data_IF_140049517282
#
_entry.id   IF_140049517282
#
_cell.length_a   1.000
_cell.length_b   1.000
_cell.length_c   1.000
_cell.angle_alpha   90.00
_cell.angle_beta   90.00
_cell.angle_gamma   90.00
#
_symmetry.space_group_name_H-M   'P 1'
#
loop_
_entity.id
_entity.type
_entity.pdbx_description
1 polymer ?
#
# COMPACT_ATOMS: atom_id res chain seq x y z
N UNK A 1 12.72 -9.59 -1.40
CA UNK A 1 11.33 -9.19 -0.14
C UNK A 1 10.28 -9.99 -0.62
N UNK A 2 9.47 -10.15 0.90
CA UNK A 2 7.67 -11.13 0.39
C UNK A 2 6.68 -10.14 1.03
N UNK A 3 5.90 -10.46 -0.03
CA UNK A 3 4.78 -9.05 0.04
C UNK A 3 3.27 -10.20 0.33
N UNK A 4 2.81 -9.77 1.54
CA UNK A 4 1.68 -10.52 1.85
C UNK A 4 0.14 -9.60 1.36
N UNK A 5 -0.88 -9.96 0.74
CA UNK A 5 -1.78 -8.76 0.50
C UNK A 5 -2.47 -9.11 1.43
N UNK A 6 -3.11 -8.39 2.73
CA UNK A 6 -4.07 -8.10 3.55
C UNK A 6 -5.21 -7.45 2.60
N UNK A 7 -5.22 -7.17 2.16
CA UNK A 7 -6.59 -6.37 1.00
C UNK A 7 -6.07 -5.69 0.04
N UNK A 8 -7.18 -6.47 -0.64
CA UNK A 8 -7.09 -6.05 -2.30
C UNK A 8 -8.31 -5.49 -2.87
N UNK A 9 -9.29 -5.19 -1.41
CA UNK A 9 -10.59 -4.32 -2.27
C UNK A 9 -10.70 -3.36 -1.53
N UNK A 10 -11.73 -2.32 -1.43
CA UNK A 10 -11.78 -0.75 -2.02
C UNK A 10 -12.66 -0.78 -0.06
N UNK A 11 -12.55 0.04 0.04
CA UNK A 11 -14.10 0.89 1.71
C UNK A 11 -15.61 0.33 1.18
N UNK A 12 -15.72 0.31 -0.18
CA UNK A 12 -17.21 -0.76 -0.57
C UNK A 12 -16.90 -2.17 -0.15
N UNK A 13 -17.90 -2.57 0.74
CA UNK A 13 -17.62 -4.12 1.73
C UNK A 13 -18.18 -5.41 0.29
N UNK A 14 -17.06 -6.07 0.34
CA UNK A 14 -17.29 -7.19 -1.13
C UNK A 14 -16.87 -8.36 -0.66
N UNK A 15 -17.50 -9.42 -0.80
CA UNK A 15 -17.24 -10.24 0.03
C UNK A 15 -15.45 -11.10 -0.29
N UNK A 16 -14.73 -11.13 0.41
CA UNK A 16 -13.36 -12.00 0.34
C UNK A 16 -12.22 -10.88 0.09
N UNK A 17 -12.78 -9.73 -0.17
CA UNK A 17 -11.76 -8.60 -0.58
C UNK A 17 -11.72 -7.55 0.82
N UNK A 18 -11.11 -6.95 1.61
CA UNK A 18 -10.92 -5.93 2.34
C UNK A 18 -10.09 -4.86 1.89
N UNK A 19 -10.15 -4.12 2.49
CA UNK A 19 -9.23 -2.12 2.62
C UNK A 19 -8.24 -2.53 2.29
N UNK A 20 -7.55 -1.88 1.06
CA UNK A 20 -6.18 -1.66 0.62
C UNK A 20 -5.09 -2.06 1.97
N UNK A 21 -4.27 -2.35 1.79
CA UNK A 21 -3.04 -3.46 2.85
C UNK A 21 -2.32 -3.79 2.82
N UNK A 22 -1.08 -3.97 2.73
CA UNK A 22 0.01 -5.03 2.13
C UNK A 22 0.74 -5.19 3.26
N UNK A 23 1.44 -6.63 3.86
CA UNK A 23 2.49 -6.55 4.72
C UNK A 23 4.20 -6.86 3.84
N UNK A 24 5.58 -6.45 3.85
CA UNK A 24 5.90 -6.35 3.29
C UNK A 24 7.53 -6.29 4.45
N UNK A 25 7.89 -7.73 3.99
CA UNK A 25 9.41 -8.16 4.85
C UNK A 25 10.50 -7.82 3.82
N UNK A 26 11.46 -7.63 4.51
CA UNK A 26 12.65 -7.31 4.01
C UNK A 26 13.95 -7.39 4.95
N UNK A 27 14.81 -7.99 5.19
CA UNK A 27 15.75 -8.31 6.10
C UNK A 27 14.45 -8.32 7.69
N UNK A 28 15.42 -7.46 8.52
CA UNK A 28 14.53 -7.42 9.68
C UNK A 28 13.45 -6.24 9.40
N UNK A 29 12.96 -5.45 8.33
CA UNK A 29 11.88 -4.95 8.74
C UNK A 29 10.52 -5.09 7.89
N UNK A 30 9.82 -4.92 8.70
CA UNK A 30 8.20 -5.78 8.90
C UNK A 30 7.63 -4.12 8.27
N UNK A 31 7.08 -4.06 7.01
CA UNK A 31 6.44 -3.27 6.59
C UNK A 31 5.00 -3.01 6.69
N UNK A 32 4.02 -2.20 7.08
CA UNK A 32 2.85 -2.24 6.42
C UNK A 32 2.86 -0.77 5.41
N UNK A 33 2.12 -1.58 4.28
CA UNK A 33 1.70 -0.32 3.38
C UNK A 33 0.43 0.02 3.17
N UNK A 34 -0.19 1.14 3.75
CA UNK A 34 -1.44 1.46 3.67
C UNK A 34 -1.78 0.47 4.62
N UNK A 35 -3.00 0.89 5.01
CA UNK A 35 -3.84 0.07 6.28
C UNK A 35 -5.19 0.55 6.57
N UNK A 36 -5.79 -0.07 5.86
CA UNK A 36 -7.31 0.80 5.42
C UNK A 36 -8.21 -0.60 6.47
N UNK A 37 -9.63 -0.09 6.84
CA UNK A 37 -9.97 -0.82 8.12
C UNK A 37 -10.24 -2.06 7.75
N UNK A 38 -10.12 -3.42 8.93
CA UNK A 38 -9.87 -4.45 8.78
C UNK A 38 -8.31 -5.23 8.58
N UNK A 39 -7.44 -4.47 8.37
CA UNK A 39 -6.04 -4.61 7.83
C UNK A 39 -5.27 -5.64 8.80
N UNK A 40 -5.34 -4.46 10.20
CA UNK A 40 -4.56 -5.52 11.29
C UNK A 40 -5.20 -6.53 11.54
N UNK A 41 -6.44 -6.81 11.70
CA UNK A 41 -6.80 -8.37 11.75
C UNK A 41 -6.51 -9.15 11.17
N UNK A 42 -6.53 -9.20 9.74
CA UNK A 42 -5.78 -9.68 8.97
C UNK A 42 -4.18 -10.11 8.72
N UNK A 43 -3.92 -9.18 9.28
CA UNK A 43 -2.42 -9.41 9.39
C UNK A 43 -1.68 -10.89 10.21
N UNK A 44 -2.99 -11.04 11.73
CA UNK A 44 -2.74 -11.86 12.27
C UNK A 44 -3.83 -13.48 12.00
N UNK A 45 -5.06 -12.77 10.96
CA UNK A 45 -5.43 -14.15 10.01
C UNK A 45 -4.80 -15.06 9.40
N UNK A 46 -3.82 -14.35 8.64
CA UNK A 46 -2.53 -14.77 7.44
C UNK A 46 -1.43 -14.81 8.31
N UNK A 47 -1.03 -15.19 9.83
CA UNK A 47 0.32 -15.79 10.29
C UNK A 47 1.07 -14.78 10.78
N UNK A 48 0.96 -13.61 10.46
CA UNK A 48 1.92 -12.70 10.48
C UNK A 48 1.42 -11.96 12.11
N UNK A 49 2.57 -11.14 12.68
CA UNK A 49 2.70 -10.62 13.70
C UNK A 49 2.66 -8.89 13.80
N UNK A 50 1.02 -8.56 14.05
CA UNK A 50 1.09 -7.32 13.99
C UNK A 50 1.58 -5.98 14.80
N UNK A 51 2.37 -6.81 16.23
CA UNK A 51 3.32 -6.63 17.16
C UNK A 51 4.98 -6.03 16.33
N UNK A 52 5.30 -6.47 15.08
CA UNK A 52 6.68 -6.68 14.45
C UNK A 52 6.60 -5.37 13.56
N UNK A 53 5.30 -4.64 13.14
CA UNK A 53 5.44 -3.55 12.45
C UNK A 53 6.13 -2.66 12.96
N UNK A 54 7.07 -2.13 12.18
CA UNK A 54 8.03 -1.04 13.02
C UNK A 54 8.50 0.37 12.07
N UNK A 55 7.34 -0.16 10.78
CA UNK A 55 7.17 1.14 9.70
C UNK A 55 5.88 0.51 9.00
N UNK A 56 5.51 1.96 8.74
CA UNK A 56 4.07 2.09 7.64
C UNK A 56 4.28 3.16 6.67
N UNK A 57 4.07 3.06 5.67
CA UNK A 57 3.94 3.27 4.32
C UNK A 57 2.69 4.16 4.37
N UNK A 58 1.72 5.22 3.67
CA UNK A 58 0.79 5.70 3.58
C UNK A 58 0.79 6.27 2.08
N UNK A 59 0.01 5.62 1.17
CA UNK A 59 0.12 6.45 -0.30
C UNK A 59 -1.16 7.98 0.15
N UNK A 60 -1.99 8.20 0.13
CA UNK A 60 -3.26 8.70 0.42
C UNK A 60 -3.84 8.67 1.90
N UNK A 61 -4.70 9.98 2.35
CA UNK A 61 -5.51 9.67 3.47
C UNK A 61 -6.78 9.16 3.41
N UNK A 62 -7.05 8.66 2.24
CA UNK A 62 -8.43 7.68 2.56
C UNK A 62 -8.99 7.40 3.31
N UNK A 63 -10.16 6.84 3.77
CA UNK A 63 -10.42 5.69 4.55
C UNK A 63 -9.74 4.49 4.69
N UNK A 64 -10.11 3.89 3.52
CA UNK A 64 -9.68 2.40 2.92
C UNK A 64 -8.13 2.17 2.69
N UNK A 65 -7.43 3.51 3.15
CA UNK A 65 -5.85 3.46 3.09
C UNK A 65 -5.49 3.49 4.75
N UNK A 66 -6.25 3.99 5.65
CA UNK A 66 -5.77 4.76 6.81
C UNK A 66 -6.54 4.49 8.36
N UNK A 67 -7.02 3.86 8.26
CA UNK A 67 -8.18 3.60 9.25
C UNK A 67 -8.01 2.47 10.40
N UNK A 68 -7.08 1.83 9.61
CA UNK A 68 -6.55 0.81 11.02
C UNK A 68 -5.28 1.51 11.92
N UNK A 69 -4.86 2.57 11.45
CA UNK A 69 -3.64 3.23 12.81
C UNK A 69 -4.04 3.34 14.27
N UNK A 70 -5.39 3.96 14.10
CA UNK A 70 -5.92 3.65 15.51
C UNK A 70 -5.90 2.21 16.37
N UNK A 71 -6.54 1.12 15.34
CA UNK A 71 -6.79 -0.06 16.20
C UNK A 71 -5.28 -0.35 16.48
N UNK A 72 -4.46 -0.07 15.67
CA UNK A 72 -2.69 -0.94 15.85
C UNK A 72 -2.07 0.32 17.04
N UNK A 73 -2.51 1.09 16.87
CA UNK A 73 -1.98 2.21 18.33
C UNK A 73 -2.81 1.75 19.56
N UNK A 74 -3.51 1.23 19.62
CA UNK A 74 -5.07 1.15 20.75
C UNK A 74 -4.19 -0.48 21.21
N UNK A 75 -4.12 -1.53 20.13
CA UNK A 75 -3.88 -2.68 20.31
C UNK A 75 -1.96 -2.80 20.91
N UNK A 76 -1.41 -2.24 20.36
CA UNK A 76 0.11 -1.70 21.12
C UNK A 76 -0.03 -1.00 22.66
N UNK A 77 -1.24 -0.05 22.94
CA UNK A 77 -1.36 0.11 24.24
C UNK A 77 -1.63 -1.15 25.07
N UNK A 78 -2.59 -1.72 24.67
CA UNK A 78 -3.06 -2.48 25.68
C UNK A 78 -2.29 -3.91 25.20
N UNK A 79 -2.10 -4.57 24.91
CA UNK A 79 -1.53 -5.68 24.65
C UNK A 79 -0.20 -5.83 25.06
N UNK A 80 -0.10 -6.39 26.34
CA UNK A 80 1.40 -6.61 27.11
C UNK A 80 2.48 -7.57 26.18
N UNK A 81 2.47 -8.70 25.28
CA UNK A 81 3.55 -9.01 24.48
C UNK A 81 3.89 -7.87 23.54
N UNK A 82 3.66 -6.57 23.34
CA UNK A 82 4.45 -5.61 22.71
C UNK A 82 5.43 -5.13 23.52
N UNK A 83 6.68 -5.34 22.95
CA UNK A 83 8.24 -4.87 23.76
C UNK A 83 8.13 -3.40 23.42
N UNK A 84 8.71 -2.84 24.54
CA UNK A 84 8.57 -1.56 24.96
C UNK A 84 9.96 -1.29 25.76
N UNK A 85 10.39 -0.26 25.38
CA UNK A 85 10.04 0.77 24.65
C UNK A 85 10.45 0.94 22.91
N UNK A 86 10.11 1.09 22.40
CA UNK A 86 9.38 1.11 20.38
C UNK A 86 9.60 2.40 19.90
N UNK A 87 9.63 2.14 18.58
CA UNK A 87 9.47 3.39 17.42
C UNK A 87 8.43 2.97 16.44
N UNK A 88 7.76 3.46 15.99
CA UNK A 88 6.67 3.57 14.89
C UNK A 88 7.39 4.38 14.16
N UNK A 89 7.69 4.15 12.64
CA UNK A 89 7.95 4.94 11.68
C UNK A 89 6.57 4.95 10.59
N UNK A 90 6.39 6.46 10.87
CA UNK A 90 5.59 6.49 9.59
C UNK A 90 5.83 7.24 8.34
N UNK A 91 5.96 7.04 7.06
CA UNK A 91 6.40 7.80 6.02
C UNK A 91 4.94 8.20 4.87
N UNK A 92 4.47 9.45 4.52
CA UNK A 92 3.52 9.49 4.54
C UNK A 92 3.49 10.63 3.54
N UNK A 93 2.30 10.48 2.67
CA UNK A 93 1.82 12.12 2.29
C UNK A 93 2.20 13.42 3.13
N UNK A 94 2.17 14.69 1.81
CA UNK A 94 2.22 16.04 2.72
C UNK A 94 0.84 16.17 3.31
N UNK A 95 0.84 16.47 4.64
CA UNK A 95 -0.61 16.98 5.10
C UNK A 95 -0.78 15.82 6.27
N UNK A 96 -0.62 14.66 6.05
CA UNK A 96 -0.89 13.92 6.91
C UNK A 96 -0.68 13.95 8.35
N UNK A 97 0.41 14.84 8.62
CA UNK A 97 1.01 15.59 10.38
C UNK A 97 -0.07 16.22 10.82
N UNK A 98 -0.73 17.09 9.88
CA UNK A 98 -2.42 17.63 10.09
C UNK A 98 -3.16 17.00 10.63
N UNK A 99 -3.62 15.98 9.68
CA UNK A 99 -4.26 14.85 9.79
C UNK A 99 -4.00 13.80 10.92
N UNK A 100 -3.13 13.65 11.04
CA UNK A 100 -2.80 12.37 12.69
C UNK A 100 -2.67 13.47 14.06
N UNK A 101 -2.38 14.68 13.95
CA UNK A 101 -2.73 15.32 14.66
C UNK A 101 -4.32 15.64 15.05
N UNK A 102 -5.66 15.66 14.34
CA UNK A 102 -6.46 15.03 14.53
C UNK A 102 -7.30 13.83 14.77
N UNK A 103 -6.30 12.91 14.47
CA UNK A 103 -6.22 11.98 15.17
C UNK A 103 -6.56 11.84 16.23
N UNK A 104 -5.25 12.50 17.02
CA UNK A 104 -4.73 12.47 18.69
C UNK A 104 -5.51 13.28 19.20
N UNK A 105 -6.11 14.13 18.92
CA UNK A 105 -7.05 14.96 19.43
C UNK A 105 -8.19 14.44 19.84
N UNK A 106 -8.46 13.67 18.97
CA UNK A 106 -9.74 12.71 19.55
C UNK A 106 -9.76 11.65 20.67
N UNK A 107 -8.83 10.50 19.66
CA UNK A 107 -8.34 9.35 20.20
C UNK A 107 -7.19 9.28 21.12
N UNK A 108 -5.70 10.29 21.12
CA UNK A 108 -4.77 10.25 21.81
C UNK A 108 -4.81 9.48 23.46
N UNK A 109 -5.75 10.02 24.01
CA UNK A 109 -6.21 9.80 25.48
C UNK A 109 -6.03 8.08 25.61
N UNK A 110 -6.32 7.48 24.28
CA UNK A 110 -6.52 5.79 24.48
C UNK A 110 -5.96 4.96 23.79
N UNK A 111 -5.17 5.67 23.15
CA UNK A 111 -3.99 5.11 21.52
C UNK A 111 -2.31 5.22 22.05
N UNK A 112 -2.64 6.74 22.39
CA UNK A 112 -0.74 6.74 22.86
C UNK A 112 -0.41 5.79 24.48
N UNK A 113 0.96 5.74 24.10
CA UNK A 113 1.68 5.11 25.25
C UNK A 113 3.40 5.58 25.59
N UNK A 114 3.29 6.15 26.58
CA UNK A 114 4.65 6.82 26.84
C UNK A 114 5.41 6.22 26.49
N UNK A 115 5.58 4.60 26.50
CA UNK A 115 6.88 3.86 25.90
C UNK A 115 7.05 3.98 24.34
N UNK A 116 6.02 4.31 23.67
CA UNK A 116 5.94 4.49 22.14
C UNK A 116 6.37 5.89 21.26
N UNK A 117 7.63 5.78 20.44
CA UNK A 117 7.42 7.05 20.16
C UNK A 117 7.20 6.84 18.06
N UNK A 118 6.27 7.66 18.09
CA UNK A 118 5.92 8.10 16.61
C UNK A 118 6.89 8.79 16.27
N UNK A 119 7.04 8.52 14.82
CA UNK A 119 8.24 9.11 14.09
C UNK A 119 7.41 9.53 12.65
N UNK A 120 7.06 10.64 12.23
CA UNK A 120 6.35 10.83 11.03
C UNK A 120 7.33 11.95 10.37
N UNK A 121 7.29 11.01 8.71
CA UNK A 121 7.90 12.27 7.74
C UNK A 121 7.01 11.57 6.66
N UNK A 122 7.20 13.53 6.16
CA UNK A 122 5.89 13.43 5.42
C UNK A 122 6.92 13.12 3.89
N UNK A 123 6.86 12.76 2.95
CA UNK A 123 7.39 12.71 1.56
C UNK A 123 6.31 13.43 0.34
N UNK A 124 7.19 13.52 -0.67
CA UNK A 124 6.92 13.77 -2.10
C UNK A 124 7.01 13.07 -3.29
N UNK A 125 8.63 13.97 -3.30
CA UNK A 125 9.68 13.39 -4.64
C UNK A 125 10.99 13.09 -4.03
N UNK A 126 11.00 12.02 -2.70
CA UNK A 126 12.00 11.90 -1.51
C UNK A 126 12.60 10.35 -1.93
N UNK A 127 13.50 10.16 -1.36
CA UNK A 127 14.42 8.98 -1.05
C UNK A 127 14.42 8.55 0.26
N UNK A 128 14.14 7.64 0.95
CA UNK A 128 14.12 7.41 2.37
C UNK A 128 14.76 5.95 2.41
N UNK A 129 15.82 5.41 3.11
CA UNK A 129 16.16 4.65 3.50
C UNK A 129 16.22 3.44 4.74
N UNK A 130 15.55 2.67 4.57
CA UNK A 130 15.22 2.14 5.71
C UNK A 130 15.58 0.63 5.46
N UNK A 131 17.06 0.39 6.63
CA UNK A 131 17.53 -0.78 6.63
C UNK A 131 18.62 -1.17 5.52
N UNK A 132 18.03 -2.36 4.71
CA UNK A 132 18.66 -2.70 3.14
C UNK A 132 17.78 -2.25 1.98
N UNK A 133 16.91 -1.34 2.41
CA UNK A 133 15.63 -0.74 1.58
C UNK A 133 16.38 0.37 1.17
N UNK A 134 16.57 0.77 -0.07
CA UNK A 134 16.12 1.96 -0.63
C UNK A 134 14.66 2.30 -1.46
N UNK A 135 13.78 3.56 -0.87
CA UNK A 135 12.37 3.85 -0.97
C UNK A 135 12.68 4.79 -1.89
N UNK A 136 11.92 5.05 -2.97
CA UNK A 136 11.56 6.23 -3.49
C UNK A 136 10.05 6.52 -3.98
N UNK A 137 9.96 8.16 -3.70
CA UNK A 137 8.27 8.42 -3.78
C UNK A 137 8.03 9.04 -4.71
N UNK A 138 7.24 9.35 -5.69
CA UNK A 138 6.69 10.02 -6.68
C UNK A 138 5.04 10.43 -6.71
N UNK A 139 4.82 11.05 -6.94
CA UNK A 139 3.40 11.89 -7.22
C UNK A 139 2.36 10.88 -8.23
N UNK A 140 1.06 10.78 -7.91
CA UNK A 140 -0.01 10.52 -8.39
C UNK A 140 -1.21 11.42 -8.79
N UNK A 141 -1.76 10.95 -9.65
CA UNK A 141 -2.83 11.71 -9.75
C UNK A 141 -4.54 11.50 -9.35
N UNK A 142 -4.80 11.55 -8.02
CA UNK A 142 -5.67 11.09 -7.46
C UNK A 142 -6.46 12.07 -6.30
N UNK A 143 -5.43 12.60 -5.12
CA UNK A 143 -5.30 13.31 -4.25
C UNK A 143 -4.51 14.58 -4.59
N UNK A 144 -4.43 15.71 -3.75
CA UNK A 144 -3.74 17.21 -4.29
C UNK A 144 -1.82 16.85 -3.64
N UNK A 145 -1.89 15.59 -2.71
CA UNK A 145 -0.60 14.71 -2.17
C UNK A 145 -0.65 13.76 -2.23
N UNK A 146 -1.34 12.67 -2.90
CA UNK A 146 -1.13 11.21 -3.16
C UNK A 146 0.35 10.83 -3.84
N UNK A 147 1.09 9.85 -3.18
CA UNK A 147 2.29 9.30 -4.01
C UNK A 147 2.37 8.06 -3.87
N UNK A 148 3.50 7.44 -4.78
CA UNK A 148 3.86 6.44 -5.06
C UNK A 148 5.16 5.86 -3.93
N UNK A 149 5.32 4.41 -3.77
CA UNK A 149 6.22 4.06 -3.22
C UNK A 149 7.21 3.06 -4.05
N UNK A 150 8.54 3.07 -4.58
CA UNK A 150 9.28 1.84 -4.70
C UNK A 150 10.13 1.39 -3.90
N UNK A 151 10.34 0.26 -3.10
CA UNK A 151 11.14 -0.52 -2.64
C UNK A 151 11.94 -1.03 -3.20
N UNK A 152 13.17 -1.02 -3.11
CA UNK A 152 14.58 -1.45 -3.72
C UNK A 152 15.68 -2.01 -2.88
N UNK A 153 15.67 -3.28 -2.67
CA UNK A 153 16.90 -4.21 -2.72
C UNK A 153 18.32 -3.91 -2.54
N UNK A 154 19.17 -3.67 -1.93
CA UNK A 154 20.55 -3.85 -2.52
C UNK A 154 20.67 -4.41 -3.51
N UNK A 155 20.11 -6.09 -3.55
CA UNK A 155 20.44 -6.92 -4.62
C UNK A 155 20.03 -6.68 -5.74
N UNK A 156 19.07 -5.67 -5.97
CA UNK A 156 18.27 -5.61 -7.36
C UNK A 156 16.54 -5.79 -7.39
N UNK A 157 16.22 -6.47 -6.33
CA UNK A 157 14.66 -6.79 -6.18
C UNK A 157 13.91 -5.62 -6.00
N UNK A 158 13.04 -5.16 -6.58
CA UNK A 158 12.06 -4.37 -6.34
C UNK A 158 10.70 -4.67 -6.55
N UNK A 159 10.09 -3.71 -5.79
CA UNK A 159 8.07 -4.01 -5.28
C UNK A 159 7.83 -2.07 -5.53
N UNK A 160 7.41 -2.06 -6.51
CA UNK A 160 6.77 -0.15 -7.09
C UNK A 160 5.28 -0.51 -6.65
N UNK A 161 4.75 0.45 -6.06
CA UNK A 161 2.82 0.23 -5.07
C UNK A 161 2.31 1.87 -5.73
N UNK A 162 1.58 1.70 -6.31
CA UNK A 162 0.95 2.95 -7.20
C UNK A 162 -0.34 3.77 -5.80
N UNK A 163 -0.40 3.04 -5.03
CA UNK A 163 -2.19 3.61 -4.29
C UNK A 163 -2.57 4.20 -5.62
N UNK A 164 -3.52 4.61 -4.81
CA UNK A 164 -4.88 4.95 -5.83
C UNK A 164 -4.37 6.23 -7.19
N UNK A 165 -4.49 6.28 -8.04
CA UNK A 165 -4.31 6.87 -9.53
C UNK A 165 -5.17 6.65 -10.52
N UNK A 166 -4.93 8.09 -11.14
CA UNK A 166 -4.91 8.14 -13.04
C UNK A 166 -3.99 7.79 -13.37
N UNK A 167 -3.97 8.00 -14.94
CA UNK A 167 -2.40 7.65 -15.53
C UNK A 167 -1.96 9.10 -15.91
N UNK A 168 -0.90 9.31 -15.16
CA UNK A 168 0.15 9.84 -15.49
C UNK A 168 1.60 9.89 -15.31
N UNK A 169 2.18 10.92 -16.20
CA UNK A 169 3.58 10.58 -16.55
C UNK A 169 5.04 10.28 -15.52
N UNK A 170 4.45 10.79 -14.25
CA UNK A 170 5.10 10.78 -13.13
C UNK A 170 4.96 8.91 -12.35
N UNK A 171 3.62 9.09 -12.24
CA UNK A 171 3.52 7.17 -12.28
C UNK A 171 4.21 6.28 -12.92
N UNK A 172 4.40 6.42 -14.09
CA UNK A 172 5.12 5.65 -15.52
C UNK A 172 6.72 5.33 -14.82
N UNK A 173 7.25 7.24 -14.98
CA UNK A 173 8.70 7.22 -14.80
C UNK A 173 8.86 6.66 -12.88
N UNK A 174 8.21 6.97 -12.01
CA UNK A 174 8.22 6.11 -11.08
C UNK A 174 8.70 4.93 -10.72
N UNK A 175 7.82 3.85 -11.61
CA UNK A 175 7.87 2.59 -11.51
C UNK A 175 8.59 1.90 -12.81
N UNK A 176 9.54 3.12 -13.24
CA UNK A 176 10.30 2.62 -14.74
C UNK A 176 11.25 1.40 -14.04
N UNK A 177 11.56 0.39 -15.10
CA UNK A 177 12.30 -0.79 -14.53
C UNK A 177 12.10 -1.20 -13.22
N UNK A 178 10.88 -1.40 -12.25
CA UNK A 178 10.68 -2.20 -11.08
C UNK A 178 10.53 -3.58 -11.85
N UNK A 179 11.02 -4.76 -10.88
CA UNK A 179 10.91 -5.87 -11.31
C UNK A 179 9.27 -6.12 -11.33
N UNK A 180 8.47 -6.39 -10.00
CA UNK A 180 7.24 -6.16 -9.61
C UNK A 180 6.19 -4.71 -9.58
N UNK A 181 5.72 -4.93 -10.14
CA UNK A 181 4.49 -3.55 -10.43
C UNK A 181 3.38 -3.93 -9.10
N UNK A 182 2.60 -3.40 -8.50
CA UNK A 182 1.63 -3.13 -7.56
C UNK A 182 0.48 -2.18 -8.32
N UNK A 183 -0.17 -2.43 -9.31
CA UNK A 183 -1.38 -1.38 -9.63
C UNK A 183 -2.43 -1.48 -8.84
N UNK A 184 -2.99 -0.38 -8.57
CA UNK A 184 -4.84 0.03 -8.64
C UNK A 184 -5.20 -0.52 -9.83
N UNK A 185 -6.39 -1.61 -9.56
CA UNK A 185 -7.54 -1.49 -11.10
C UNK A 185 -8.54 -1.32 -10.72
N UNK A 186 -9.23 -0.27 -10.73
CA UNK A 186 -10.57 -0.23 -9.76
C UNK A 186 -11.45 -0.09 -10.89
N UNK A 187 -12.29 0.01 -11.85
CA UNK A 187 -13.28 0.18 -12.54
C UNK A 187 -12.79 -0.58 -14.21
N UNK A 188 -14.12 -1.26 -14.56
CA UNK A 188 -13.85 -1.75 -16.17
C UNK A 188 -13.65 -0.52 -16.94
N UNK A 189 -13.18 -0.84 -18.18
CA UNK A 189 -12.75 0.25 -18.88
C UNK A 189 -13.85 1.08 -19.35
N UNK A 190 -15.34 0.22 -20.08
CA UNK A 190 -16.13 0.84 -19.87
C UNK A 190 -17.31 2.18 -18.89
N UNK A 191 -16.51 2.18 -17.53
CA UNK A 191 -16.75 2.82 -16.74
C UNK A 191 -15.81 3.40 -16.17
N UNK A 192 -14.66 3.75 -16.19
CA UNK A 192 -13.54 4.61 -15.86
C UNK A 192 -14.09 5.79 -15.13
N UNK A 193 -13.60 6.08 -14.25
CA UNK A 193 -13.96 7.12 -13.42
C UNK A 193 -12.34 7.70 -12.92
N UNK A 194 -12.28 8.73 -13.03
CA UNK A 194 -10.95 10.03 -12.90
C UNK A 194 -10.27 9.77 -11.39
N UNK A 195 -9.34 10.15 -11.58
CA UNK A 195 -8.27 9.26 -10.09
C UNK A 195 -8.24 7.82 -9.76
N UNK A 196 -8.91 6.33 -10.90
CA UNK A 196 -8.59 5.34 -10.85
C UNK A 196 -8.20 4.96 -11.86
N UNK A 197 -7.69 3.40 -12.43
CA UNK A 197 -7.15 2.89 -13.21
C UNK A 197 -8.01 1.90 -13.45
N UNK A 198 -8.02 1.49 -14.82
CA UNK A 198 -8.92 0.19 -15.67
C UNK A 198 -7.72 -0.59 -16.57
N UNK A 199 -8.31 -1.68 -16.49
CA UNK A 199 -7.36 -3.22 -16.65
C UNK A 199 -6.72 -2.57 -18.31
N UNK A 200 -7.17 -2.25 -19.13
CA UNK A 200 -6.23 -1.91 -20.44
C UNK A 200 -5.17 -0.31 -20.09
N UNK A 201 -5.72 0.54 -19.33
CA UNK A 201 -4.47 1.28 -18.61
C UNK A 201 -3.67 0.61 -17.70
N UNK A 202 -3.64 -0.35 -16.79
CA UNK A 202 -2.85 -1.30 -16.01
C UNK A 202 -1.99 -2.01 -16.82
N UNK A 203 -2.69 -2.40 -17.71
CA UNK A 203 -2.17 -3.19 -19.11
C UNK A 203 -1.14 -2.20 -19.83
N UNK A 204 -1.07 -1.06 -19.90
CA UNK A 204 -0.24 -0.27 -20.68
C UNK A 204 0.57 0.52 -20.10
N UNK A 205 0.38 0.73 -18.49
CA UNK A 205 0.97 1.08 -17.92
C UNK A 205 2.57 0.59 -17.63
N UNK A 206 2.09 -0.97 -16.86
CA UNK A 206 2.93 -2.15 -16.75
C UNK A 206 3.83 -2.41 -18.25
N UNK A 207 3.29 -2.44 -19.23
CA UNK A 207 4.20 -2.36 -20.81
C UNK A 207 5.46 -1.04 -20.65
N UNK A 208 4.90 0.56 -20.27
CA UNK A 208 5.84 1.37 -20.21
C UNK A 208 6.54 1.68 -19.40
N UNK A 209 6.28 0.54 -17.77
CA UNK A 209 7.43 0.87 -16.74
C UNK A 209 8.30 -0.25 -16.91
N UNK A 210 7.85 -1.40 -18.02
CA UNK A 210 9.13 -2.69 -18.94
C UNK A 210 9.15 -3.52 -17.40
N UNK A 211 7.78 -3.68 -16.65
CA UNK A 211 8.55 -4.77 -15.53
C UNK A 211 7.88 -6.14 -15.99
N UNK A 212 8.36 -6.93 -15.22
CA UNK A 212 8.16 -8.10 -15.33
C UNK A 212 7.36 -8.96 -14.82
N UNK A 213 6.44 -8.65 -13.62
CA UNK A 213 5.55 -8.93 -13.03
C UNK A 213 4.48 -7.87 -12.41
N UNK A 214 3.32 -7.75 -13.14
CA UNK A 214 1.98 -6.94 -13.09
C UNK A 214 1.08 -7.96 -11.58
N UNK A 215 0.57 -7.18 -10.73
CA UNK A 215 -0.02 -6.98 -9.69
C UNK A 215 -1.40 -6.35 -10.02
N UNK A 216 -2.70 -6.93 -9.66
CA UNK A 216 -3.91 -5.52 -9.68
C UNK A 216 -4.38 -5.96 -9.07
N UNK A 217 -4.57 -4.70 -8.15
CA UNK A 217 -5.42 -4.34 -6.54
C UNK A 217 -6.48 -3.61 -6.84
N UNK A 218 -6.94 -3.24 -5.06
CA UNK A 218 -8.20 -2.23 -5.18
C UNK A 218 -9.30 -2.07 -6.09
N UNK A 219 -9.60 -3.02 -5.92
CA UNK A 219 -10.71 -3.68 -7.15
C UNK A 219 -12.03 -3.42 -6.99
N UNK A 220 -12.91 -2.46 -7.00
CA UNK A 220 -14.48 -2.40 -7.45
C UNK A 220 -15.02 -3.99 -7.32
N UNK A 221 -16.31 -4.38 -6.49
CA UNK A 221 -17.36 -5.13 -7.34
C UNK A 221 -17.24 -5.21 -8.92
N UNK A 222 -17.26 -3.94 -9.48
CA UNK A 222 -18.11 -4.29 -10.83
C UNK A 222 -16.63 -4.54 -12.07
N UNK A 223 -14.94 -4.19 -11.67
CA UNK A 223 -14.49 -4.63 -12.27
C UNK A 223 -14.30 -6.72 -12.22
N UNK A 224 -14.50 -6.70 -10.67
CA UNK A 224 -14.23 -8.01 -10.40
C UNK A 224 -15.46 -8.92 -11.53
N UNK A 225 -16.15 -8.41 -12.08
CA UNK A 225 -17.66 -9.21 -13.02
C UNK A 225 -16.86 -9.55 -14.24
N UNK A 226 -15.42 -8.48 -15.06
CA UNK A 226 -15.24 -8.70 -16.26
C UNK A 226 -13.91 -9.57 -16.36
N UNK A 227 -13.15 -9.90 -17.70
CA UNK A 227 -12.28 -10.56 -17.33
C UNK A 227 -10.74 -9.99 -17.25
N UNK A 228 -10.78 -9.14 -16.17
CA UNK A 228 -9.56 -8.44 -16.08
C UNK A 228 -8.55 -8.54 -16.55
N UNK A 229 -7.46 -10.00 -16.60
CA UNK A 229 -6.65 -10.13 -17.06
C UNK A 229 -6.31 -10.88 -18.49
N UNK A 230 -7.67 -10.83 -19.02
CA UNK A 230 -7.32 -11.03 -20.57
C UNK A 230 -7.25 -9.65 -21.21
N UNK A 231 -7.86 -8.30 -20.54
CA UNK A 231 -7.84 -7.24 -21.03
C UNK A 231 -6.60 -6.66 -20.82
N UNK A 232 -5.56 -7.12 -19.58
CA UNK A 232 -4.39 -6.55 -19.91
C UNK A 232 -3.67 -6.62 -20.22
N UNK A 233 -3.37 -8.24 -20.52
CA UNK A 233 -2.89 -9.27 -21.46
C UNK A 233 -3.29 -8.64 -23.23
N UNK A 234 -3.77 -7.91 -23.58
CA UNK A 234 -3.81 -7.47 -24.62
C UNK A 234 -2.71 -6.22 -25.02
N UNK A 235 -1.97 -5.55 -23.67
CA UNK A 235 -0.88 -4.61 -23.49
C UNK A 235 0.37 -5.12 -22.96
N UNK A 236 0.11 -6.38 -22.21
CA UNK A 236 1.28 -6.03 -21.28
C UNK A 236 1.28 -7.88 -21.74
N UNK A 237 2.94 -8.19 -21.91
CA UNK A 237 2.99 -9.31 -22.38
C UNK A 237 3.94 -10.47 -21.00
N UNK A 238 3.78 -9.64 -19.92
CA UNK A 238 4.77 -10.26 -18.91
C UNK A 238 3.92 -10.87 -17.83
N UNK A 239 4.21 -11.03 -16.54
CA UNK A 239 3.19 -12.01 -15.94
C UNK A 239 2.29 -11.17 -15.37
N UNK A 240 0.79 -11.19 -15.36
CA UNK A 240 -0.16 -10.95 -14.97
C UNK A 240 -0.69 -11.36 -13.93
N UNK A 241 -0.87 -10.88 -12.55
CA UNK A 241 -1.87 -11.61 -11.64
C UNK A 241 -2.70 -10.66 -10.83
N UNK A 242 -4.46 -11.36 -10.69
CA UNK A 242 -5.42 -10.34 -10.40
C UNK A 242 -5.15 -11.09 -8.40
N UNK A 243 -4.50 -10.14 -7.77
CA UNK A 243 -4.38 -9.98 -6.55
C UNK A 243 -5.88 -10.19 -5.20
N UNK A 244 -5.54 -11.57 -3.99
CA UNK A 244 -6.57 -11.85 -3.73
C UNK A 244 -6.03 -11.39 -1.94
N UNK A 245 -6.59 -11.63 -1.03
CA UNK A 245 -6.27 -11.56 0.01
C UNK A 245 -6.08 -12.50 0.72
N UNK A 246 -5.15 -12.34 1.35
CA UNK A 246 -3.95 -13.90 2.02
C UNK A 246 -2.99 -13.98 0.82
N UNK A 247 -2.95 -13.84 -0.40
CA UNK A 247 -1.84 -13.88 -1.14
C UNK A 247 -0.29 -13.66 -0.54
N UNK A 248 0.28 -14.58 -0.72
CA UNK A 248 1.76 -14.42 -0.40
C UNK A 248 3.17 -14.76 -1.36
N UNK A 249 4.08 -13.64 -1.74
CA UNK A 249 4.47 -13.61 -2.92
C UNK A 249 6.39 -13.75 -2.42
N UNK A 250 7.20 -14.31 -3.17
CA UNK A 250 8.55 -13.63 -2.93
C UNK A 250 8.49 -12.38 -4.35
N UNK A 251 9.35 -11.41 -3.89
CA UNK A 251 9.46 -9.87 -5.12
C UNK A 251 11.04 -9.93 -5.37
#
# INVERSE_FOLDING_TARGET
MKLTILGSGVLIPFPGRGNSGYFLQSGEQNILIDGGSGTIRRVTDYGLDYRSIDTIFYTHMHPDHTFDLIPLLFAWKHDPLVDKPRTLKIVCPKGFIGYFNKLMDIYGEWVMDENVSIKLKEVERQEVTLGNLTVTCGRTEHTDHSVTYRFIEEEGSSLFYSGDTDVCDELIESGRGAHTVLLECSFPDEMKREGHLTPSECGQIASDMGCNRLLLTHSYPEVLQTDILSVVKTKFEGEAILAVDGMKMEI
#
